data_IF_703486073415
#
_entry.id   IF_703486073415
#
_cell.length_a   1.000
_cell.length_b   1.000
_cell.length_c   1.000
_cell.angle_alpha   90.00
_cell.angle_beta   90.00
_cell.angle_gamma   90.00
#
_symmetry.space_group_name_H-M   'P 1'
#
loop_
_entity.id
_entity.type
_entity.pdbx_description
1 polymer ?
#
# COMPACT_ATOMS: atom_id res chain seq x y z
N UNK A 1 -40.23 12.89 11.72
CA UNK A 1 -40.22 11.33 11.32
C UNK A 1 -39.22 10.76 12.22
N UNK A 2 -39.08 9.70 12.53
CA UNK A 2 -38.21 9.06 12.95
C UNK A 2 -37.00 8.17 12.03
N UNK A 3 -35.74 8.07 11.93
CA UNK A 3 -35.19 7.46 11.01
C UNK A 3 -34.21 6.64 11.68
N UNK A 4 -33.94 5.21 11.63
CA UNK A 4 -33.03 4.14 12.22
C UNK A 4 -32.26 3.62 10.81
N UNK A 5 -30.63 3.70 10.88
CA UNK A 5 -29.99 2.82 9.91
C UNK A 5 -29.53 1.81 11.17
N UNK A 6 -29.74 0.50 10.46
CA UNK A 6 -29.57 -0.91 11.05
C UNK A 6 -28.62 -1.67 9.60
N UNK A 7 -27.58 -2.15 10.72
CA UNK A 7 -26.58 -3.30 10.22
C UNK A 7 -27.37 -4.79 10.50
N UNK A 8 -27.52 -5.38 9.44
CA UNK A 8 -28.58 -6.58 9.32
C UNK A 8 -27.26 -8.01 9.58
N UNK A 9 -26.31 -8.01 9.76
CA UNK A 9 -25.37 -8.68 10.15
C UNK A 9 -25.23 -9.02 9.03
N UNK A 10 -24.75 -10.88 8.87
CA UNK A 10 -25.21 -12.05 8.07
C UNK A 10 -26.71 -11.81 7.07
N UNK A 11 -27.52 -10.92 7.35
CA UNK A 11 -28.74 -10.95 7.35
C UNK A 11 -30.07 -12.18 7.96
N UNK A 12 -29.38 -12.88 8.81
CA UNK A 12 -30.30 -13.79 9.25
C UNK A 12 -30.87 -13.21 10.75
N UNK A 13 -31.82 -13.81 10.97
CA UNK A 13 -32.43 -13.15 11.79
C UNK A 13 -31.75 -12.81 13.39
N UNK A 14 -31.19 -14.13 13.28
CA UNK A 14 -30.45 -14.72 14.77
C UNK A 14 -29.54 -13.68 14.88
N UNK A 15 -28.43 -12.80 13.78
CA UNK A 15 -27.59 -12.07 13.46
C UNK A 15 -27.99 -10.25 14.16
N UNK A 16 -29.41 -10.44 13.94
CA UNK A 16 -30.01 -9.10 14.30
C UNK A 16 -29.90 -8.61 15.70
N UNK A 17 -29.10 -7.56 16.91
CA UNK A 17 -29.71 -7.24 17.80
C UNK A 17 -30.72 -7.27 18.27
N UNK A 18 -31.67 -7.19 19.18
CA UNK A 18 -32.92 -7.27 19.77
C UNK A 18 -33.28 -5.50 19.70
N UNK A 19 -32.53 -4.69 19.64
CA UNK A 19 -32.77 -3.11 19.23
C UNK A 19 -33.69 -3.36 17.94
N UNK A 20 -32.42 -3.78 17.06
CA UNK A 20 -32.92 -3.33 15.39
C UNK A 20 -33.84 -4.43 15.19
N UNK A 21 -34.62 -5.38 16.01
CA UNK A 21 -35.43 -6.29 15.47
C UNK A 21 -36.73 -5.91 16.20
N UNK A 22 -36.56 -4.94 17.32
CA UNK A 22 -37.91 -3.80 17.79
C UNK A 22 -37.91 -2.70 16.76
N UNK A 23 -37.31 -2.11 16.18
CA UNK A 23 -37.11 -1.18 15.18
C UNK A 23 -37.87 -1.95 14.15
N UNK A 24 -37.56 -2.82 13.20
CA UNK A 24 -37.83 -2.90 12.17
C UNK A 24 -39.45 -3.46 12.34
N UNK A 25 -39.80 -4.11 13.69
CA UNK A 25 -41.12 -4.59 13.68
C UNK A 25 -42.52 -2.98 13.91
N UNK A 26 -41.73 -2.02 14.01
CA UNK A 26 -42.60 -0.53 14.31
C UNK A 26 -42.18 0.55 13.32
N UNK A 27 -41.61 -0.45 12.30
CA UNK A 27 -41.42 0.37 11.43
C UNK A 27 -42.50 0.78 10.22
N UNK A 28 -43.09 2.11 10.24
CA UNK A 28 -43.80 2.06 8.55
C UNK A 28 -43.63 1.75 7.14
N UNK A 29 -42.16 1.77 7.71
CA UNK A 29 -41.25 1.94 6.40
C UNK A 29 -39.77 1.40 6.39
N UNK A 30 -39.93 0.72 5.31
CA UNK A 30 -37.85 -0.35 5.18
C UNK A 30 -37.24 -0.10 4.26
N UNK A 31 -36.45 0.96 4.09
CA UNK A 31 -35.47 1.15 2.87
C UNK A 31 -34.36 0.21 2.76
N UNK A 32 -34.06 -0.84 1.86
CA UNK A 32 -32.46 -0.88 1.75
C UNK A 32 -31.89 -1.45 0.44
N UNK A 33 -31.02 -2.62 0.22
CA UNK A 33 -30.97 -3.67 -1.26
C UNK A 33 -32.23 -4.82 -1.06
N UNK A 34 -32.43 -4.70 -2.58
CA UNK A 34 -33.45 -6.14 -2.93
C UNK A 34 -33.54 -7.10 -2.08
N UNK A 35 -32.04 -7.74 -2.14
CA UNK A 35 -31.65 -8.76 -0.97
C UNK A 35 -32.15 -8.85 0.41
N UNK A 36 -32.37 -7.54 1.12
CA UNK A 36 -32.14 -7.53 2.37
C UNK A 36 -33.33 -7.67 2.62
N UNK A 37 -34.24 -6.48 1.52
CA UNK A 37 -35.70 -6.67 1.58
C UNK A 37 -35.97 -8.43 1.79
N UNK A 38 -35.84 -8.99 1.58
CA UNK A 38 -36.36 -10.61 1.06
C UNK A 38 -35.53 -11.56 2.62
N UNK A 39 -34.70 -10.89 3.16
CA UNK A 39 -34.11 -11.36 4.12
C UNK A 39 -34.98 -11.01 5.88
N UNK A 40 -35.83 -9.69 5.74
CA UNK A 40 -36.40 -9.18 6.51
C UNK A 40 -36.99 -10.26 7.66
N UNK A 41 -36.59 -10.25 9.24
CA UNK A 41 -37.30 -11.32 9.80
C UNK A 41 -39.09 -11.51 9.68
N UNK A 42 -39.72 -12.44 9.77
CA UNK A 42 -41.09 -12.40 10.36
C UNK A 42 -41.99 -11.24 11.22
N UNK A 43 -42.84 -10.99 11.31
CA UNK A 43 -44.01 -9.89 11.47
C UNK A 43 -43.19 -8.59 11.30
N UNK A 44 -42.24 -8.30 10.21
CA UNK A 44 -42.24 -6.97 9.80
C UNK A 44 -43.54 -6.72 8.73
N UNK A 45 -44.38 -5.69 8.97
CA UNK A 45 -45.56 -5.20 8.29
C UNK A 45 -45.38 -4.00 7.56
N UNK A 46 -44.25 -3.39 8.00
CA UNK A 46 -44.21 -2.09 7.25
C UNK A 46 -43.84 -2.28 5.33
N UNK A 47 -44.30 -1.16 4.66
CA UNK A 47 -44.09 -0.83 3.70
C UNK A 47 -42.57 -1.05 3.15
N UNK A 48 -42.08 -1.70 1.80
CA UNK A 48 -41.09 -2.02 1.54
C UNK A 48 -40.57 -1.29 0.06
N UNK A 49 -39.16 -0.14 0.13
CA UNK A 49 -38.43 0.31 -0.74
C UNK A 49 -37.40 -0.10 -1.19
N UNK A 50 -36.68 -0.60 -2.28
CA UNK A 50 -35.89 -1.12 -2.60
C UNK A 50 -35.27 0.68 -3.12
N UNK A 51 -34.38 1.22 -2.02
CA UNK A 51 -33.51 1.73 -2.24
C UNK A 51 -31.97 1.98 -1.29
N UNK A 52 -31.17 2.10 -1.89
CA UNK A 52 -29.96 2.76 -1.40
C UNK A 52 -28.90 3.76 -1.69
N UNK A 53 -29.39 4.26 -2.13
CA UNK A 53 -28.34 5.86 -2.82
C UNK A 53 -29.28 6.91 -1.89
N UNK A 54 -28.14 7.42 -1.33
CA UNK A 54 -28.49 8.70 -0.57
C UNK A 54 -29.68 9.42 -0.90
N UNK A 55 -29.70 10.06 -1.99
CA UNK A 55 -30.24 11.33 -2.53
C UNK A 55 -31.91 10.30 -3.18
N UNK A 56 -31.82 8.77 -3.23
CA UNK A 56 -32.77 8.18 -3.84
C UNK A 56 -33.91 8.18 -2.17
N UNK A 57 -32.44 7.55 -1.57
CA UNK A 57 -33.55 7.48 0.17
C UNK A 57 -34.13 8.24 1.18
N UNK A 58 -33.37 10.03 0.76
CA UNK A 58 -33.68 11.08 0.71
C UNK A 58 -35.25 11.58 0.72
N UNK A 59 -35.11 11.79 -0.87
CA UNK A 59 -36.52 11.46 -1.40
C UNK A 59 -37.73 11.10 -1.27
N UNK A 60 -37.38 9.33 -0.94
CA UNK A 60 -38.57 8.59 -0.44
C UNK A 60 -39.26 8.73 0.58
N UNK A 61 -38.23 8.93 1.70
CA UNK A 61 -38.46 9.72 3.17
C UNK A 61 -39.35 10.99 3.35
N UNK A 62 -39.10 11.83 2.12
CA UNK A 62 -39.54 12.83 2.32
C UNK A 62 -40.99 13.07 1.81
N UNK A 63 -41.09 12.56 1.01
CA UNK A 63 -42.39 11.63 0.43
C UNK A 63 -43.42 10.63 0.85
N UNK A 64 -42.51 10.04 1.69
CA UNK A 64 -43.53 8.56 2.00
C UNK A 64 -44.76 8.99 3.17
N UNK A 65 -44.63 10.14 4.03
CA UNK A 65 -45.68 10.52 5.19
C UNK A 65 -45.26 8.89 6.51
N UNK A 66 -43.87 8.87 6.35
CA UNK A 66 -43.94 7.78 7.33
C UNK A 66 -43.43 8.36 8.72
N UNK A 67 -43.88 7.80 9.10
CA UNK A 67 -43.29 8.27 10.79
C UNK A 67 -42.14 7.68 11.55
N UNK A 68 -42.39 6.65 11.14
CA UNK A 68 -40.71 5.73 11.75
C UNK A 68 -39.70 5.35 10.37
N UNK A 69 -39.14 5.51 9.85
CA UNK A 69 -38.58 4.67 8.68
C UNK A 69 -37.06 4.36 9.42
N UNK A 70 -36.81 3.05 8.55
CA UNK A 70 -36.07 2.04 8.82
C UNK A 70 -35.38 1.84 7.47
N UNK A 71 -33.59 2.01 7.81
CA UNK A 71 -32.90 1.68 6.69
C UNK A 71 -31.84 0.12 6.95
N UNK A 72 -32.04 -0.21 5.92
CA UNK A 72 -31.58 -1.70 6.44
C UNK A 72 -29.94 -1.82 5.59
N UNK A 73 -29.07 -2.46 6.13
CA UNK A 73 -27.46 -2.15 5.37
C UNK A 73 -26.77 -4.28 5.73
N UNK A 74 -25.87 -4.35 4.81
CA UNK A 74 -25.59 -5.75 5.17
C UNK A 74 -24.22 -5.24 5.92
N UNK A 75 -23.86 -6.15 6.68
CA UNK A 75 -23.08 -6.56 8.02
C UNK A 75 -23.44 -4.82 9.30
N UNK A 76 -22.08 -4.51 9.43
CA UNK A 76 -22.26 -3.40 10.23
C UNK A 76 -22.40 -1.74 9.22
N UNK A 77 -23.00 -1.27 10.39
CA UNK A 77 -23.16 0.32 9.36
C UNK A 77 -21.87 1.57 9.41
N UNK A 78 -20.90 0.85 10.32
CA UNK A 78 -19.76 1.51 10.50
C UNK A 78 -18.78 0.51 9.39
N UNK A 79 -18.74 -0.18 9.60
CA UNK A 79 -17.97 -0.57 8.07
C UNK A 79 -17.70 -0.71 7.25
N UNK A 80 -17.55 0.04 6.57
CA UNK A 80 -17.23 0.54 5.04
C UNK A 80 -18.69 0.43 4.35
N UNK A 81 -19.59 0.38 5.12
CA UNK A 81 -21.29 0.67 4.43
C UNK A 81 -21.40 1.95 4.22
N UNK A 82 -22.31 2.19 3.29
CA UNK A 82 -23.01 3.44 2.36
C UNK A 82 -23.76 4.35 3.69
N UNK A 83 -24.12 3.54 4.85
CA UNK A 83 -24.54 4.25 5.75
C UNK A 83 -23.91 5.98 6.18
N UNK A 84 -22.70 5.91 6.01
CA UNK A 84 -22.08 7.48 6.27
C UNK A 84 -22.47 8.59 5.28
N UNK A 85 -22.83 8.57 4.08
CA UNK A 85 -23.04 8.88 2.79
C UNK A 85 -24.43 9.53 3.40
N UNK A 86 -25.25 8.51 3.89
CA UNK A 86 -26.52 8.77 4.39
C UNK A 86 -26.72 9.76 5.00
N UNK A 87 -26.09 9.45 6.45
CA UNK A 87 -25.89 10.14 7.50
C UNK A 87 -25.61 11.95 7.41
N UNK A 88 -24.80 11.94 6.37
CA UNK A 88 -24.37 13.42 6.05
C UNK A 88 -25.34 14.42 5.03
N UNK A 89 -25.92 13.62 3.94
CA UNK A 89 -26.72 13.65 3.68
C UNK A 89 -28.45 14.17 4.87
N UNK A 90 -28.53 13.08 5.42
CA UNK A 90 -29.86 13.68 6.34
C UNK A 90 -29.61 14.64 7.47
N UNK A 91 -27.91 14.87 8.24
CA UNK A 91 -27.99 15.82 8.69
C UNK A 91 -27.70 16.69 7.89
N UNK A 92 -27.26 17.40 6.27
CA UNK A 92 -27.69 18.07 5.78
C UNK A 92 -29.04 18.51 5.50
N UNK A 93 -29.89 18.02 5.94
CA UNK A 93 -31.77 17.87 5.51
C UNK A 93 -32.35 18.32 7.04
N UNK A 94 -31.09 18.26 8.36
CA UNK A 94 -31.72 18.76 9.53
C UNK A 94 -32.35 17.18 9.94
N UNK A 95 -32.32 16.48 9.48
CA UNK A 95 -32.72 14.86 10.05
C UNK A 95 -32.09 14.37 10.59
N UNK A 96 -32.60 14.43 12.39
CA UNK A 96 -31.57 12.83 12.84
C UNK A 96 -32.00 11.67 12.54
N UNK A 97 -31.04 10.81 12.54
CA UNK A 97 -31.07 9.19 12.39
C UNK A 97 -30.58 8.65 13.63
N UNK A 98 -31.01 7.90 14.39
CA UNK A 98 -30.36 6.84 14.84
C UNK A 98 -29.76 5.66 14.36
N UNK A 99 -28.82 5.16 14.93
CA UNK A 99 -27.47 4.21 14.20
C UNK A 99 -27.75 2.90 15.01
N UNK A 100 -28.09 1.65 14.47
CA UNK A 100 -27.75 0.39 15.27
C UNK A 100 -26.66 -0.31 14.40
N UNK A 101 -25.86 -0.64 15.17
CA UNK A 101 -24.46 -1.33 14.98
C UNK A 101 -25.15 -3.11 14.35
N UNK A 102 -24.52 -3.90 13.35
CA UNK A 102 -24.87 -5.10 13.16
C UNK A 102 -23.31 -5.40 13.12
N UNK A 103 -23.62 -7.26 12.80
CA UNK A 103 -22.42 -8.19 12.77
C UNK A 103 -21.38 -7.91 11.69
N UNK A 104 -20.05 -7.38 11.38
CA UNK A 104 -19.35 -7.05 10.70
C UNK A 104 -18.85 -8.75 10.00
N UNK A 105 -18.86 -8.87 8.41
CA UNK A 105 -18.10 -10.18 8.20
C UNK A 105 -16.59 -9.82 8.79
N UNK A 106 -16.20 -9.24 9.31
CA UNK A 106 -14.74 -9.46 9.64
C UNK A 106 -14.84 -10.13 10.83
N UNK A 107 -16.13 -10.14 11.52
CA UNK A 107 -16.22 -10.25 13.31
C UNK A 107 -16.86 -11.73 12.77
N UNK A 108 -17.79 -11.90 11.99
CA UNK A 108 -18.11 -13.27 11.68
C UNK A 108 -16.65 -14.14 11.01
N UNK A 109 -15.99 -13.84 10.24
CA UNK A 109 -14.46 -14.74 10.18
C UNK A 109 -13.93 -14.98 10.95
N UNK A 110 -13.47 -13.61 11.78
CA UNK A 110 -12.61 -14.50 13.02
C UNK A 110 -13.49 -15.30 14.54
N UNK A 111 -14.49 -15.32 14.43
CA UNK A 111 -15.75 -16.22 14.78
C UNK A 111 -15.61 -17.46 14.41
N UNK A 112 -15.79 -17.61 13.23
CA UNK A 112 -15.65 -18.97 12.43
C UNK A 112 -13.92 -19.25 12.64
N UNK A 113 -13.01 -18.63 12.87
CA UNK A 113 -11.58 -18.97 12.73
C UNK A 113 -11.29 -19.48 14.34
N UNK A 114 -11.91 -18.68 15.04
CA UNK A 114 -11.77 -18.85 16.76
C UNK A 114 -10.66 -18.34 16.85
N UNK A 115 -10.52 -17.20 16.30
CA UNK A 115 -9.22 -15.90 16.62
C UNK A 115 -9.76 -14.49 16.91
N UNK A 116 -9.05 -13.66 17.74
CA UNK A 116 -8.67 -12.44 17.51
C UNK A 116 -8.50 -11.85 15.99
N UNK A 117 -9.20 -10.71 15.85
CA UNK A 117 -9.17 -9.52 14.53
C UNK A 117 -8.22 -8.21 15.00
N UNK A 118 -7.86 -7.89 16.30
CA UNK A 118 -7.40 -6.94 16.98
C UNK A 118 -6.32 -6.82 16.13
N UNK A 119 -5.43 -7.62 15.44
CA UNK A 119 -3.88 -7.28 14.75
C UNK A 119 -4.43 -7.50 13.86
N UNK A 120 -5.64 -7.54 13.08
CA UNK A 120 -5.50 -7.45 11.17
C UNK A 120 -5.79 -6.19 10.67
N UNK A 121 -5.10 -5.88 9.46
CA UNK A 121 -5.20 -5.10 8.58
C UNK A 121 -6.91 -4.91 8.08
N UNK A 122 -7.40 -4.26 8.04
CA UNK A 122 -8.42 -4.10 7.47
C UNK A 122 -8.53 -3.13 6.32
N UNK A 123 -9.12 -3.69 5.51
CA UNK A 123 -8.82 -3.15 3.77
C UNK A 123 -10.74 -3.32 3.37
N UNK A 124 -10.65 -2.08 2.17
CA UNK A 124 -12.18 -2.57 1.79
C UNK A 124 -11.68 -2.28 0.39
N UNK A 125 -11.43 -3.51 -0.48
CA UNK A 125 -11.88 -3.48 -2.04
C UNK A 125 -13.47 -3.98 -2.86
N UNK A 126 -13.96 -3.95 -2.04
CA UNK A 126 -15.35 -3.49 -2.21
C UNK A 126 -15.77 -2.03 -3.11
N UNK A 127 -15.84 -2.34 -4.26
CA UNK A 127 -16.21 -1.25 -4.94
C UNK A 127 -14.81 0.07 -5.40
N UNK A 128 -13.78 -0.21 -4.49
CA UNK A 128 -12.55 0.54 -4.41
C UNK A 128 -11.39 0.08 -5.28
N UNK A 129 -10.67 0.36 -5.57
CA UNK A 129 -9.51 -0.16 -6.05
C UNK A 129 -8.54 -0.30 -5.08
N UNK A 130 -7.53 -1.50 -4.38
CA UNK A 130 -6.89 -1.82 -3.51
C UNK A 130 -5.31 -1.91 -4.09
N UNK A 131 -4.70 -1.89 -3.13
CA UNK A 131 -3.27 -2.18 -3.64
C UNK A 131 -2.76 -3.55 -2.43
N UNK A 132 -3.18 -5.27 -2.90
CA UNK A 132 -3.16 -6.33 -1.82
C UNK A 132 -1.91 -6.38 -1.59
N UNK A 133 -0.86 -6.19 -2.48
CA UNK A 133 0.71 -6.11 -1.89
C UNK A 133 0.83 -5.65 -0.58
N UNK A 134 0.95 -4.12 -1.09
CA UNK A 134 0.67 -3.42 -0.19
C UNK A 134 0.55 -3.31 1.59
N UNK A 135 -1.04 -3.58 1.66
CA UNK A 135 -1.75 -4.60 2.45
C UNK A 135 -1.04 -5.07 3.63
N UNK A 136 -0.85 -6.52 2.27
CA UNK A 136 -0.09 -7.60 3.18
C UNK A 136 1.49 -7.19 3.73
N UNK A 137 2.19 -6.64 3.00
CA UNK A 137 3.21 -6.09 3.43
C UNK A 137 3.29 -5.43 4.92
N UNK A 138 2.41 -5.42 5.58
CA UNK A 138 1.96 -4.31 6.60
C UNK A 138 2.97 -5.51 7.76
N UNK A 139 3.14 -6.45 7.31
CA UNK A 139 3.81 -7.80 8.14
C UNK A 139 2.64 -8.06 9.15
N UNK A 140 1.55 -8.25 8.66
CA UNK A 140 0.48 -8.49 9.77
C UNK A 140 -1.00 -8.96 8.96
N UNK A 141 -2.17 -10.00 9.62
CA UNK A 141 -2.73 -10.37 8.47
C UNK A 141 -3.62 -9.41 8.07
N UNK A 142 -3.96 -9.42 6.73
CA UNK A 142 -5.00 -8.42 5.67
C UNK A 142 -6.19 -8.96 5.60
N UNK A 143 -6.80 -8.48 6.13
CA UNK A 143 -8.50 -8.62 5.97
C UNK A 143 -9.48 -7.75 4.58
N UNK A 144 -9.49 -8.50 3.14
CA UNK A 144 -10.00 -7.70 2.58
C UNK A 144 -11.53 -8.50 2.40
N UNK A 145 -12.34 -7.20 2.69
CA UNK A 145 -13.50 -6.78 2.20
C UNK A 145 -13.79 -7.19 0.44
N UNK A 146 -14.56 -7.76 0.12
CA UNK A 146 -14.19 -8.16 -1.43
C UNK A 146 -15.69 -7.83 -2.12
N UNK A 147 -15.30 -7.46 -3.61
CA UNK A 147 -16.88 -7.69 -4.07
C UNK A 147 -16.80 -6.44 -5.57
N UNK A 148 -17.14 -6.97 -6.35
CA UNK A 148 -17.28 -6.07 -7.55
C UNK A 148 -16.19 -7.11 -7.89
N UNK A 149 -15.30 -6.33 -9.18
CA UNK A 149 -13.93 -6.84 -10.18
C UNK A 149 -12.76 -7.57 -9.22
N UNK A 150 -13.31 -7.35 -7.47
CA UNK A 150 -12.24 -6.93 -7.06
C UNK A 150 -12.54 -8.20 -6.22
N UNK A 151 -12.38 -9.54 -6.84
CA UNK A 151 -12.83 -11.29 -5.92
C UNK A 151 -11.80 -11.71 -4.84
N UNK A 152 -11.92 -12.57 -4.22
CA UNK A 152 -10.99 -13.15 -3.45
C UNK A 152 -10.06 -14.00 -4.34
N UNK A 153 -9.94 -14.61 -5.65
CA UNK A 153 -9.20 -14.96 -6.49
C UNK A 153 -8.41 -13.84 -7.22
N UNK A 154 -9.15 -12.87 -7.88
CA UNK A 154 -8.20 -11.72 -8.53
C UNK A 154 -7.22 -10.96 -7.50
N UNK A 155 -7.59 -10.99 -6.05
CA UNK A 155 -6.51 -10.42 -5.46
C UNK A 155 -5.64 -11.31 -5.11
N UNK A 156 -5.44 -12.67 -4.69
CA UNK A 156 -5.09 -13.78 -4.68
C UNK A 156 -3.85 -13.74 -5.74
N UNK A 157 -4.46 -13.53 -7.12
CA UNK A 157 -3.86 -13.94 -8.67
C UNK A 157 -2.61 -12.57 -8.09
N UNK A 158 -2.80 -11.48 -7.91
CA UNK A 158 -2.33 -10.30 -7.39
C UNK A 158 -1.07 -10.10 -6.96
N UNK A 159 -1.46 -11.07 -5.94
CA UNK A 159 -0.78 -11.57 -4.60
C UNK A 159 0.26 -12.56 -5.12
N UNK A 160 -0.14 -13.79 -5.70
CA UNK A 160 0.79 -14.92 -6.03
C UNK A 160 2.10 -14.07 -7.25
N UNK A 161 1.25 -13.24 -8.00
CA UNK A 161 2.25 -12.54 -9.24
C UNK A 161 3.17 -12.08 -8.44
N UNK A 162 3.53 -11.08 -7.27
CA UNK A 162 4.15 -10.28 -7.06
C UNK A 162 5.39 -11.43 -5.02
N UNK A 163 4.61 -12.26 -5.51
CA UNK A 163 5.97 -13.31 -4.76
C UNK A 163 5.16 -13.83 -3.53
N UNK A 164 3.46 -13.43 -3.00
CA UNK A 164 3.10 -13.77 -1.99
C UNK A 164 2.24 -15.15 -2.13
N UNK A 165 2.97 -16.26 -3.33
CA UNK A 165 2.03 -17.25 -3.62
C UNK A 165 1.94 -18.13 -2.75
N UNK A 166 3.18 -18.35 -1.59
CA UNK A 166 2.77 -19.61 -0.56
C UNK A 166 2.69 -18.72 0.38
N UNK A 167 2.06 -17.76 0.74
CA UNK A 167 1.44 -17.16 2.05
C UNK A 167 0.33 -17.87 2.32
N UNK A 168 -0.20 -18.37 3.62
CA UNK A 168 -1.43 -18.58 3.51
C UNK A 168 -2.99 -17.92 4.05
N UNK A 169 -3.92 -18.15 3.21
CA UNK A 169 -5.06 -17.43 2.96
C UNK A 169 -6.00 -18.37 3.18
N UNK A 170 -7.19 -17.54 3.96
CA UNK A 170 -8.61 -18.13 3.73
C UNK A 170 -9.56 -17.24 3.44
N UNK A 171 -10.55 -17.63 2.54
CA UNK A 171 -11.63 -17.09 2.53
C UNK A 171 -12.69 -17.51 2.86
N UNK A 172 -13.51 -16.56 3.57
CA UNK A 172 -14.97 -17.02 4.03
C UNK A 172 -16.35 -16.53 3.30
N UNK A 173 -17.25 -17.48 3.16
CA UNK A 173 -17.99 -17.36 2.01
C UNK A 173 -19.44 -17.57 2.99
N UNK A 174 -20.38 -16.91 3.02
CA UNK A 174 -21.59 -16.67 2.93
C UNK A 174 -21.60 -16.79 4.75
N UNK A 175 -20.95 -16.02 5.02
CA UNK A 175 -20.41 -16.32 6.54
C UNK A 175 -21.67 -15.79 7.33
N UNK A 176 -22.03 -16.86 8.74
CA UNK A 176 -23.66 -16.54 9.40
C UNK A 176 -24.22 -16.95 9.00
N UNK A 177 -24.16 -17.55 7.75
CA UNK A 177 -25.11 -18.21 6.84
C UNK A 177 -25.55 -19.69 6.86
N UNK A 178 -26.82 -20.30 6.49
CA UNK A 178 -26.82 -21.93 6.41
C UNK A 178 -25.37 -22.26 5.59
N UNK A 179 -25.41 -21.21 4.54
CA UNK A 179 -24.18 -21.81 2.97
C UNK A 179 -22.85 -21.81 3.61
N UNK A 180 -22.80 -21.07 4.99
CA UNK A 180 -20.90 -20.76 5.70
C UNK A 180 -20.13 -21.72 4.73
N UNK A 181 -19.16 -21.14 4.42
CA UNK A 181 -17.98 -22.01 4.11
C UNK A 181 -16.99 -21.48 3.97
N UNK A 182 -15.70 -22.35 4.49
CA UNK A 182 -14.38 -21.70 4.47
C UNK A 182 -13.19 -22.40 3.71
N UNK A 183 -12.81 -21.57 3.03
CA UNK A 183 -11.60 -22.50 1.97
C UNK A 183 -10.39 -21.53 2.45
N UNK A 184 -9.47 -22.87 3.09
CA UNK A 184 -8.26 -22.36 3.38
C UNK A 184 -7.31 -23.14 2.46
N UNK A 185 -6.07 -22.47 2.09
CA UNK A 185 -5.16 -22.73 1.22
C UNK A 185 -3.91 -21.79 1.40
N UNK A 186 -3.13 -21.97 -0.13
CA UNK A 186 -2.38 -20.76 -0.17
C UNK A 186 -3.01 -19.83 -1.29
N UNK A 187 -2.10 -18.34 -1.13
CA UNK A 187 -2.65 -17.92 -1.90
C UNK A 187 -2.70 -18.39 -3.23
N UNK A 188 -1.71 -19.01 -4.07
CA UNK A 188 -1.41 -19.34 -5.35
C UNK A 188 -2.36 -20.41 -5.73
N UNK A 189 -3.04 -21.11 -4.34
CA UNK A 189 -3.95 -22.37 -4.79
C UNK A 189 -5.33 -21.51 -4.83
N UNK A 190 -5.41 -20.25 -3.92
CA UNK A 190 -7.19 -19.73 -3.87
C UNK A 190 -7.43 -19.21 -4.99
N UNK A 191 -6.01 -18.18 -5.41
CA UNK A 191 -6.35 -17.85 -6.63
C UNK A 191 -7.07 -18.29 -8.02
N UNK A 192 -6.73 -19.84 -8.54
CA UNK A 192 -7.34 -20.36 -9.00
C UNK A 192 -8.83 -20.87 -8.66
N UNK A 193 -9.29 -20.30 -7.89
CA UNK A 193 -10.72 -20.42 -6.88
C UNK A 193 -11.77 -20.03 -7.80
N UNK A 194 -12.78 -20.06 -7.60
CA UNK A 194 -14.43 -19.71 -7.80
C UNK A 194 -14.56 -19.22 -6.85
N UNK A 195 -15.14 -18.18 -6.28
CA UNK A 195 -15.93 -17.96 -4.72
C UNK A 195 -17.34 -16.99 -5.10
N UNK A 196 -18.44 -17.38 -4.28
CA UNK A 196 -19.76 -16.20 -4.66
C UNK A 196 -19.26 -14.68 -3.80
N UNK A 197 -19.94 -13.70 -5.09
CA UNK A 197 -20.11 -12.67 -4.24
C UNK A 197 -20.05 -11.96 -2.88
N UNK A 198 -20.67 -13.08 -1.76
CA UNK A 198 -20.61 -12.64 -0.71
C UNK A 198 -19.53 -13.11 0.28
N UNK A 199 -18.29 -13.05 -0.54
CA UNK A 199 -17.02 -13.60 -0.04
C UNK A 199 -16.24 -12.29 0.85
N UNK A 200 -15.22 -12.28 1.69
CA UNK A 200 -14.01 -12.16 2.25
C UNK A 200 -12.73 -13.13 2.18
N UNK A 201 -11.85 -11.85 2.22
CA UNK A 201 -10.43 -13.21 2.21
C UNK A 201 -9.47 -12.60 3.48
N UNK A 202 -8.93 -13.15 3.94
CA UNK A 202 -7.71 -12.59 5.02
C UNK A 202 -6.92 -13.48 4.70
N UNK A 203 -5.74 -12.73 4.53
CA UNK A 203 -4.19 -13.24 3.84
C UNK A 203 -3.45 -13.36 5.03
N UNK A 204 -2.74 -13.89 5.50
CA UNK A 204 -1.73 -14.31 6.90
C UNK A 204 -1.00 -13.36 6.96
N UNK A 205 -0.14 -13.47 7.86
CA UNK A 205 1.04 -12.44 8.04
C UNK A 205 2.45 -12.94 7.55
N UNK A 206 2.36 -12.20 6.60
CA UNK A 206 3.98 -12.87 5.54
C UNK A 206 5.14 -12.18 6.09
N UNK A 207 5.93 -13.07 6.56
CA UNK A 207 7.77 -12.94 6.46
C UNK A 207 8.04 -12.05 5.44
N UNK A 208 7.80 -10.86 5.86
CA UNK A 208 8.70 -9.44 5.04
C UNK A 208 10.11 -9.33 5.67
N UNK A 209 10.95 -8.73 4.91
CA UNK A 209 12.11 -8.69 5.10
C UNK A 209 12.08 -7.44 5.84
N UNK A 210 12.65 -7.25 7.00
CA UNK A 210 12.78 -6.14 7.90
C UNK A 210 12.94 -4.67 7.27
N UNK A 211 12.28 -3.91 6.71
CA UNK A 211 12.44 -2.88 6.07
C UNK A 211 12.78 -1.79 6.38
N UNK A 212 13.68 -1.69 7.75
CA UNK A 212 13.86 -0.34 8.43
C UNK A 212 15.62 0.04 7.19
N UNK A 213 14.64 0.97 6.62
CA UNK A 213 15.34 1.89 6.21
C UNK A 213 15.51 3.64 6.93
N UNK A 214 16.46 4.28 6.15
CA UNK A 214 18.01 3.94 6.05
C UNK A 214 18.99 2.99 6.57
N UNK A 215 19.69 2.32 5.68
CA UNK A 215 20.64 1.31 5.90
C UNK A 215 20.62 -0.18 6.30
N UNK A 216 19.56 -0.48 5.29
CA UNK A 216 19.38 -2.13 5.11
C UNK A 216 21.01 -2.91 5.41
N UNK A 217 21.66 -4.09 6.26
CA UNK A 217 22.02 -4.83 5.98
C UNK A 217 23.19 -4.98 4.21
N UNK A 218 24.59 -4.80 3.94
CA UNK A 218 25.23 -5.41 2.82
C UNK A 218 24.26 -6.78 2.36
N UNK A 219 24.39 -7.82 2.91
CA UNK A 219 24.29 -9.10 3.33
C UNK A 219 22.96 -9.55 2.66
N UNK A 220 21.59 -8.75 2.61
CA UNK A 220 20.53 -8.17 2.31
C UNK A 220 20.10 -8.37 0.52
N UNK A 221 21.42 -7.34 -0.03
CA UNK A 221 21.23 -7.52 -1.42
C UNK A 221 21.49 -9.13 -1.98
N UNK A 222 21.11 -8.93 -3.43
CA UNK A 222 21.89 -10.10 -4.09
C UNK A 222 23.01 -9.32 -4.84
N UNK A 223 24.34 -10.03 -5.01
CA UNK A 223 25.49 -8.94 -5.08
C UNK A 223 25.90 -9.88 -6.45
N UNK A 224 27.08 -8.75 -7.61
CA UNK A 224 27.36 -9.98 -8.42
C UNK A 224 28.88 -9.36 -8.40
N UNK A 225 29.54 -8.86 -9.57
CA UNK A 225 30.68 -8.23 -9.76
C UNK A 225 30.59 -6.91 -9.95
N UNK A 226 29.76 -6.41 -10.50
CA UNK A 226 29.02 -4.95 -10.01
C UNK A 226 29.14 -4.07 -9.07
N UNK A 227 30.16 -3.09 -8.45
CA UNK A 227 30.00 -1.89 -7.44
C UNK A 227 28.80 -2.01 -6.42
N UNK A 228 28.84 -2.23 -5.20
CA UNK A 228 27.57 -1.78 -4.70
C UNK A 228 28.06 -0.32 -3.93
N UNK A 229 26.76 0.47 -3.52
CA UNK A 229 27.24 1.36 -2.35
C UNK A 229 27.02 0.38 -1.00
N UNK A 230 28.11 0.66 0.00
CA UNK A 230 27.77 0.12 1.27
C UNK A 230 26.85 1.13 2.18
N UNK A 231 26.24 -0.17 3.09
CA UNK A 231 25.16 -0.12 4.39
C UNK A 231 25.46 2.19 4.89
N UNK A 232 26.77 1.99 5.22
CA UNK A 232 26.65 3.31 6.17
C UNK A 232 26.77 4.44 4.76
N UNK A 233 27.17 4.62 4.14
CA UNK A 233 26.82 5.38 2.47
C UNK A 233 25.48 5.52 1.88
N UNK A 234 24.72 3.95 1.58
CA UNK A 234 23.55 4.40 1.52
C UNK A 234 22.67 4.96 2.54
N UNK A 235 22.87 4.48 3.94
CA UNK A 235 22.27 5.99 4.75
C UNK A 235 22.47 6.94 4.52
N UNK A 236 23.55 7.54 4.55
CA UNK A 236 23.97 9.13 4.16
C UNK A 236 23.48 9.85 2.85
N UNK A 237 23.43 8.94 2.09
CA UNK A 237 22.78 9.13 1.19
C UNK A 237 21.24 9.61 1.01
N UNK A 238 20.37 8.51 2.06
CA UNK A 238 19.32 8.85 1.80
C UNK A 238 18.98 10.30 2.98
N UNK A 239 19.72 10.40 3.58
CA UNK A 239 19.63 11.10 4.78
C UNK A 239 20.20 12.52 4.31
N UNK A 240 21.27 13.12 3.40
CA UNK A 240 21.39 13.81 2.28
C UNK A 240 20.20 14.08 1.41
N UNK A 241 19.59 13.12 0.45
CA UNK A 241 18.96 13.79 0.13
C UNK A 241 17.64 14.19 0.75
N UNK A 242 17.62 14.09 2.22
CA UNK A 242 16.54 14.20 2.75
C UNK A 242 14.95 13.64 2.17
N UNK A 243 15.13 12.42 1.70
CA UNK A 243 13.68 11.87 0.85
C UNK A 243 12.28 11.75 1.97
N UNK A 244 11.40 12.18 0.59
CA UNK A 244 10.12 11.90 1.60
C UNK A 244 8.93 11.40 0.77
N UNK A 245 7.94 10.50 1.24
CA UNK A 245 7.32 9.47 1.12
C UNK A 245 6.72 9.58 -0.29
N UNK A 246 6.50 10.98 -0.73
CA UNK A 246 6.01 11.03 -2.33
C UNK A 246 6.92 11.86 -3.24
N UNK A 247 8.32 11.69 -3.20
CA UNK A 247 9.33 12.16 -4.33
C UNK A 247 9.69 11.29 -5.31
N UNK A 248 9.63 11.81 -6.43
CA UNK A 248 9.78 11.12 -7.81
C UNK A 248 11.67 10.93 -7.37
N UNK A 249 12.37 9.74 -7.55
CA UNK A 249 13.28 9.67 -7.29
C UNK A 249 14.29 9.54 -8.66
N UNK A 250 15.18 10.10 -8.90
CA UNK A 250 16.10 9.05 -9.37
C UNK A 250 17.76 8.72 -9.07
N UNK A 251 18.01 7.43 -9.43
CA UNK A 251 19.14 6.91 -9.16
C UNK A 251 20.30 6.55 -10.32
N UNK A 252 20.86 7.50 -10.68
CA UNK A 252 21.51 7.18 -11.93
C UNK A 252 23.34 6.66 -11.59
N UNK A 253 23.48 5.10 -12.53
CA UNK A 253 24.43 4.52 -12.12
C UNK A 253 24.44 4.10 -11.27
N UNK A 254 22.91 3.01 -10.74
CA UNK A 254 22.19 2.54 -9.64
C UNK A 254 22.86 1.13 -9.18
N UNK A 255 24.12 0.52 -10.53
CA UNK A 255 24.84 -0.85 -10.17
C UNK A 255 23.75 -1.63 -9.61
N UNK A 256 24.11 -2.17 -8.39
CA UNK A 256 23.27 -3.62 -7.64
C UNK A 256 21.76 -3.14 -7.48
N UNK A 257 21.13 -1.73 -7.69
CA UNK A 257 20.01 -1.09 -7.55
C UNK A 257 19.85 -0.90 -5.80
N UNK A 258 21.08 -1.23 -5.09
CA UNK A 258 20.81 -1.15 -3.08
C UNK A 258 20.47 0.02 -2.76
N UNK A 259 20.81 1.58 -3.64
CA UNK A 259 20.53 2.43 -3.23
C UNK A 259 18.94 2.85 -3.85
N UNK A 260 18.49 2.24 -5.16
CA UNK A 260 17.27 2.48 -5.55
C UNK A 260 16.18 1.51 -4.58
N UNK A 261 16.38 0.90 -3.58
CA UNK A 261 15.86 0.22 -3.19
C UNK A 261 15.69 0.53 -2.26
N UNK A 262 16.42 1.35 -1.49
CA UNK A 262 16.17 2.09 -0.22
C UNK A 262 15.95 3.21 -0.48
N UNK A 263 15.62 3.76 -1.44
CA UNK A 263 14.71 5.22 -1.53
C UNK A 263 13.56 4.80 -1.77
N UNK A 264 13.30 3.75 -2.81
CA UNK A 264 11.89 3.27 -2.75
C UNK A 264 11.42 2.60 -1.55
N UNK A 265 11.87 2.65 -0.67
CA UNK A 265 11.33 1.73 0.65
C UNK A 265 10.88 2.98 1.33
N UNK A 266 12.07 4.20 1.02
CA UNK A 266 11.84 5.62 2.18
C UNK A 266 10.61 6.07 1.36
N UNK A 267 10.29 6.45 -0.01
CA UNK A 267 9.54 7.25 -0.46
C UNK A 267 8.54 6.55 -0.76
N UNK A 268 7.59 5.72 0.18
CA UNK A 268 6.62 4.45 -0.53
C UNK A 268 5.27 5.11 -1.30
N UNK A 269 4.97 6.55 -1.49
CA UNK A 269 3.93 6.81 -1.92
C UNK A 269 3.96 7.62 -3.23
N UNK A 270 5.95 7.80 -3.76
CA UNK A 270 6.65 8.12 -4.93
C UNK A 270 6.92 7.02 -5.32
N UNK A 271 7.97 7.43 -6.69
CA UNK A 271 8.42 6.37 -7.57
C UNK A 271 9.95 7.20 -7.79
N UNK A 272 10.59 5.54 -7.84
CA UNK A 272 12.39 5.57 -7.75
C UNK A 272 12.53 5.19 -9.37
N UNK A 273 13.37 5.71 -9.94
CA UNK A 273 13.90 5.37 -11.69
C UNK A 273 15.13 4.77 -11.62
N UNK A 274 15.61 4.02 -11.23
CA UNK A 274 16.84 3.19 -11.50
C UNK A 274 17.72 3.22 -12.84
N UNK A 275 18.31 4.04 -13.17
CA UNK A 275 18.93 4.28 -14.47
C UNK A 275 20.29 3.27 -14.72
N UNK A 276 20.79 2.58 -15.16
CA UNK A 276 21.86 1.58 -15.24
C UNK A 276 22.01 0.88 -16.84
N UNK A 277 22.81 0.55 -17.33
CA UNK A 277 23.44 0.44 -18.56
C UNK A 277 24.05 -0.75 -18.77
N UNK A 278 24.80 -1.15 -17.68
CA UNK A 278 25.41 -2.57 -17.43
C UNK A 278 24.02 -3.56 -17.39
N UNK A 279 24.21 -4.68 -18.54
CA UNK A 279 23.52 -5.66 -18.47
C UNK A 279 23.23 -7.00 -16.86
N UNK A 280 24.94 -7.06 -16.72
CA UNK A 280 24.87 -7.82 -14.78
C UNK A 280 23.76 -6.54 -13.92
N UNK A 281 24.30 -5.72 -13.84
CA UNK A 281 23.37 -4.25 -12.68
C UNK A 281 22.24 -4.37 -13.13
N UNK A 282 21.46 -4.48 -14.32
CA UNK A 282 20.07 -4.77 -14.65
C UNK A 282 19.32 -5.49 -14.11
N UNK A 283 20.29 -7.02 -14.15
CA UNK A 283 19.41 -8.07 -13.69
C UNK A 283 19.77 -8.01 -12.16
N UNK A 284 20.56 -7.37 -11.72
CA UNK A 284 20.65 -7.28 -10.11
C UNK A 284 19.39 -6.36 -9.67
N UNK A 285 19.37 -5.38 -10.03
CA UNK A 285 18.62 -4.24 -9.93
C UNK A 285 16.85 -5.28 -9.63
N UNK A 286 16.61 -5.76 -10.86
CA UNK A 286 15.11 -6.73 -10.84
C UNK A 286 15.04 -7.86 -10.08
N UNK A 287 16.42 -8.25 -9.55
CA UNK A 287 16.33 -9.53 -8.28
C UNK A 287 16.15 -8.67 -6.91
N UNK A 288 16.99 -7.54 -6.81
CA UNK A 288 16.57 -6.56 -5.46
C UNK A 288 15.30 -6.00 -5.27
N UNK A 289 14.94 -5.85 -6.67
CA UNK A 289 13.54 -4.85 -6.88
C UNK A 289 12.60 -6.00 -6.20
N UNK A 290 12.63 -7.10 -6.65
CA UNK A 290 11.71 -8.31 -6.38
C UNK A 290 12.23 -8.54 -4.85
N UNK A 291 13.12 -9.08 -4.68
CA UNK A 291 13.46 -9.56 -3.22
C UNK A 291 12.95 -8.57 -1.62
N UNK A 292 13.01 -7.28 -2.23
CA UNK A 292 12.70 -6.33 -1.22
C UNK A 292 11.13 -5.59 -1.81
N UNK A 293 10.55 -6.25 -2.68
CA UNK A 293 9.41 -5.86 -2.74
C UNK A 293 9.01 -4.32 -3.17
N UNK A 294 10.35 -3.94 -4.01
CA UNK A 294 10.22 -2.43 -4.16
C UNK A 294 9.33 -1.88 -5.39
N UNK A 295 8.19 -2.68 -5.57
CA UNK A 295 6.93 -1.67 -6.57
C UNK A 295 7.27 -0.74 -7.40
N UNK A 296 7.20 0.39 -6.52
CA UNK A 296 7.70 1.66 -6.95
C UNK A 296 8.56 2.14 -7.68
N UNK A 297 10.04 1.42 -7.80
CA UNK A 297 11.33 0.87 -8.46
C UNK A 297 11.16 0.47 -9.95
N UNK A 298 11.37 1.39 -10.95
CA UNK A 298 11.49 1.14 -12.34
C UNK A 298 12.89 1.08 -12.51
N UNK A 299 13.03 -0.03 -13.06
CA UNK A 299 14.38 0.00 -14.12
C UNK A 299 14.32 0.95 -15.09
N UNK A 300 15.19 1.76 -15.85
CA UNK A 300 15.40 2.24 -16.80
C UNK A 300 16.93 1.56 -17.37
N UNK A 301 17.00 1.09 -18.56
CA UNK A 301 18.19 0.40 -19.46
C UNK A 301 18.42 1.40 -20.19
N UNK A 302 19.81 1.98 -19.75
CA UNK A 302 20.60 2.86 -20.99
C UNK A 302 21.48 3.78 -20.38
N UNK A 303 22.32 4.44 -20.87
CA UNK A 303 22.88 5.65 -20.44
C UNK A 303 22.73 7.10 -20.33
N UNK A 304 22.82 7.57 -19.14
CA UNK A 304 22.27 8.74 -18.63
C UNK A 304 23.65 9.85 -19.54
N UNK A 305 23.05 10.71 -19.85
CA UNK A 305 21.66 11.23 -19.86
C UNK A 305 20.82 10.94 -20.37
N UNK A 306 21.13 10.53 -22.19
CA UNK A 306 20.12 10.09 -22.87
C UNK A 306 18.57 9.76 -22.92
N UNK A 307 18.84 8.44 -21.25
CA UNK A 307 17.16 8.03 -21.59
C UNK A 307 16.45 8.66 -19.93
N UNK A 308 17.62 9.65 -19.69
CA UNK A 308 16.47 10.83 -18.74
C UNK A 308 15.89 11.84 -19.30
N UNK A 309 15.37 11.72 -20.55
CA UNK A 309 14.29 13.21 -21.37
C UNK A 309 13.41 12.37 -21.32
N UNK A 310 12.95 11.09 -20.95
CA UNK A 310 11.70 10.75 -21.10
C UNK A 310 11.21 10.28 -19.75
N UNK A 311 11.85 10.59 -18.60
CA UNK A 311 11.77 10.54 -17.01
C UNK A 311 10.80 11.59 -16.73
N UNK A 312 10.05 11.35 -15.41
CA UNK A 312 9.37 12.38 -15.20
C UNK A 312 10.40 13.48 -13.99
N UNK A 313 10.07 14.82 -14.18
CA UNK A 313 10.95 15.94 -13.15
C UNK A 313 10.65 14.90 -11.86
N UNK A 314 12.26 15.03 -11.39
CA UNK A 314 12.74 14.53 -10.12
C UNK A 314 12.67 15.53 -9.16
N UNK A 315 12.14 14.58 -7.74
CA UNK A 315 12.23 15.66 -6.78
C UNK A 315 14.03 15.60 -6.17
N UNK A 316 14.38 14.34 -6.66
CA UNK A 316 15.50 14.35 -5.15
C UNK A 316 16.57 13.10 -6.50
N UNK A 317 17.59 13.51 -6.89
CA UNK A 317 18.82 12.68 -7.86
C UNK A 317 20.08 11.92 -6.91
N UNK A 318 20.21 11.02 -7.08
CA UNK A 318 21.20 10.58 -6.79
C UNK A 318 22.10 9.85 -7.71
N UNK A 319 23.08 10.29 -8.07
CA UNK A 319 24.40 10.02 -8.76
C UNK A 319 25.65 9.26 -8.23
N UNK A 320 25.22 8.06 -8.40
CA UNK A 320 26.32 6.51 -8.20
C UNK A 320 27.08 6.60 -9.06
N UNK A 321 26.74 6.88 -10.37
CA UNK A 321 28.22 6.48 -11.81
C UNK A 321 27.41 7.71 -12.52
N UNK A 322 28.74 8.30 -13.45
CA UNK A 322 28.58 9.06 -14.29
C UNK A 322 28.67 8.42 -15.49
N UNK A 323 29.71 7.85 -15.70
CA UNK A 323 30.62 7.46 -17.11
C UNK A 323 30.78 8.54 -17.66
N UNK A 324 31.70 9.93 -16.76
CA UNK A 324 32.02 11.18 -17.40
C UNK A 324 31.14 12.11 -17.88
N UNK A 325 29.91 11.68 -17.98
CA UNK A 325 28.46 12.73 -18.04
C UNK A 325 27.67 13.56 -17.24
N UNK A 326 28.91 13.35 -15.97
CA UNK A 326 28.06 14.17 -14.41
C UNK A 326 27.56 15.44 -14.52
N UNK A 327 27.76 16.42 -15.36
CA UNK A 327 27.66 18.26 -16.05
C UNK A 327 26.56 17.79 -16.46
N UNK A 328 25.61 17.31 -17.46
CA UNK A 328 24.93 17.13 -18.39
C UNK A 328 23.58 16.06 -17.68
N UNK A 329 24.19 15.38 -16.55
CA UNK A 329 23.06 14.83 -15.80
C UNK A 329 22.49 15.18 -15.15
N UNK A 330 23.04 16.35 -14.34
CA UNK A 330 22.80 17.61 -13.54
C UNK A 330 22.03 18.74 -13.69
N UNK A 331 22.48 18.57 -15.41
CA UNK A 331 21.89 19.63 -16.29
C UNK A 331 19.85 19.55 -16.04
N UNK A 332 20.43 18.18 -16.80
CA UNK A 332 18.97 17.13 -17.56
C UNK A 332 17.87 16.83 -16.35
N UNK A 333 18.31 17.39 -14.78
CA UNK A 333 17.75 16.69 -13.87
C UNK A 333 17.05 18.62 -13.35
N UNK A 334 18.03 19.29 -12.98
CA UNK A 334 17.92 20.86 -12.84
C UNK A 334 16.62 21.63 -14.17
N UNK A 335 16.98 20.97 -15.20
CA UNK A 335 16.15 21.73 -16.35
C UNK A 335 14.54 21.34 -16.51
N UNK A 336 14.34 19.38 -15.80
CA UNK A 336 13.11 19.14 -15.38
C UNK A 336 12.70 20.09 -14.05
N UNK A 337 13.10 19.79 -13.04
CA UNK A 337 12.93 20.86 -11.92
C UNK A 337 14.03 21.58 -11.26
N UNK A 338 13.87 22.69 -11.37
CA UNK A 338 15.04 23.85 -10.84
C UNK A 338 15.32 23.46 -9.56
N UNK A 339 13.99 23.07 -8.80
CA UNK A 339 14.08 22.75 -6.97
C UNK A 339 14.90 21.25 -6.67
N UNK A 340 14.91 20.37 -7.85
CA UNK A 340 15.38 19.00 -7.50
C UNK A 340 16.45 19.03 -6.47
N UNK A 341 16.82 18.59 -5.26
CA UNK A 341 17.73 17.89 -4.58
C UNK A 341 18.71 17.16 -5.06
N UNK A 342 20.31 17.20 -5.10
CA UNK A 342 21.21 16.72 -6.19
C UNK A 342 22.07 15.73 -4.88
N UNK A 343 22.46 14.56 -4.87
CA UNK A 343 23.34 14.18 -4.34
C UNK A 343 24.42 13.12 -4.91
N UNK A 344 25.82 13.73 -5.32
CA UNK A 344 26.37 12.81 -6.15
C UNK A 344 27.60 11.94 -5.16
N UNK A 345 28.16 10.54 -5.46
CA UNK A 345 28.89 9.88 -4.96
C UNK A 345 30.38 10.05 -5.60
N UNK A 346 31.27 10.20 -5.11
CA UNK A 346 32.55 10.56 -5.38
C UNK A 346 33.93 9.48 -4.50
N UNK A 347 34.46 8.36 -5.43
CA UNK A 347 35.80 7.71 -4.68
C UNK A 347 36.91 8.88 -5.19
N UNK A 348 37.12 8.90 -6.75
CA UNK A 348 38.11 9.94 -6.97
C UNK A 348 38.10 11.19 -6.76
N UNK A 349 38.84 12.07 -6.83
CA UNK A 349 38.66 13.34 -7.06
C UNK A 349 38.93 14.44 -8.38
N UNK A 350 38.50 13.74 -9.58
CA UNK A 350 38.56 14.38 -10.74
C UNK A 350 36.77 14.10 -10.55
N UNK A 351 36.30 13.21 -10.42
CA UNK A 351 35.02 12.93 -10.14
C UNK A 351 34.00 13.59 -8.85
N UNK A 352 34.75 14.33 -7.81
CA UNK A 352 34.81 14.66 -6.87
C UNK A 352 34.70 16.41 -7.30
N UNK A 353 35.61 16.67 -7.81
CA UNK A 353 35.77 18.60 -8.81
C UNK A 353 34.93 18.71 -9.63
N UNK A 354 34.71 16.98 -10.48
CA UNK A 354 33.55 17.47 -11.39
C UNK A 354 31.86 17.81 -10.97
N UNK A 355 31.44 17.08 -9.70
CA UNK A 355 30.29 17.20 -8.98
C UNK A 355 30.06 19.11 -8.68
N UNK A 356 31.22 19.03 -8.08
CA UNK A 356 31.54 20.27 -7.36
C UNK A 356 31.23 21.67 -9.03
N UNK A 357 31.82 21.66 -9.65
CA UNK A 357 32.10 22.50 -10.87
C UNK A 357 30.53 22.22 -11.18
N UNK A 358 30.04 21.29 -11.80
CA UNK A 358 29.00 21.08 -12.23
C UNK A 358 27.68 21.87 -11.29
N UNK A 359 27.81 21.45 -10.41
CA UNK A 359 26.52 21.91 -8.97
C UNK A 359 26.82 23.87 -9.03
N UNK A 360 28.23 24.33 -8.82
CA UNK A 360 28.26 25.52 -8.79
C UNK A 360 28.11 26.33 -10.04
N UNK A 361 28.36 25.60 -11.34
CA UNK A 361 27.55 26.40 -12.71
C UNK A 361 26.28 26.52 -12.65
N UNK A 362 25.48 25.86 -11.45
CA UNK A 362 24.21 25.97 -11.75
C UNK A 362 23.79 26.57 -10.82
N UNK A 363 24.50 27.09 -9.84
CA UNK A 363 24.38 28.28 -8.91
C UNK A 363 23.78 27.59 -7.63
N UNK A 364 24.41 26.24 -7.59
CA UNK A 364 23.76 25.86 -6.16
C UNK A 364 24.47 26.07 -5.13
N UNK A 365 24.14 25.95 -4.01
CA UNK A 365 25.00 25.93 -2.81
C UNK A 365 25.73 24.45 -2.73
N UNK A 366 26.79 24.58 -2.68
CA UNK A 366 27.65 23.20 -2.71
C UNK A 366 28.09 22.67 -1.47
N UNK A 367 27.95 21.64 -0.59
CA UNK A 367 28.06 20.64 0.68
C UNK A 367 29.12 19.60 0.21
N UNK A 368 29.98 19.11 0.79
CA UNK A 368 30.87 18.01 0.41
C UNK A 368 30.70 17.35 1.89
N UNK A 369 30.89 16.43 1.76
CA UNK A 369 30.81 15.44 3.27
C UNK A 369 31.94 14.13 2.68
N UNK A 370 32.78 13.88 3.59
CA UNK A 370 33.48 12.85 3.44
C UNK A 370 32.71 11.74 4.72
N UNK A 371 32.59 10.45 4.04
CA UNK A 371 32.32 9.19 4.48
C UNK A 371 33.23 8.09 4.93
N UNK A 372 34.16 7.53 6.08
CA UNK A 372 35.09 6.80 6.03
C UNK A 372 34.74 6.05 7.15
N UNK A 373 34.42 4.62 6.50
CA UNK A 373 34.34 3.64 7.54
C UNK A 373 35.22 2.44 7.53
N UNK A 374 35.47 2.15 8.89
CA UNK A 374 36.45 1.10 8.80
C UNK A 374 35.20 -0.19 9.46
N UNK A 375 35.25 -1.70 9.19
CA UNK A 375 34.71 -2.46 9.71
C UNK A 375 35.61 -3.61 10.60
N UNK A 376 35.52 -4.09 11.70
CA UNK A 376 36.09 -4.90 12.70
C UNK A 376 36.00 -6.33 11.39
N UNK A 377 37.21 -7.36 11.14
CA UNK A 377 37.59 -8.18 10.75
C UNK A 377 38.07 -9.35 11.93
N UNK A 378 37.42 -10.48 12.17
CA UNK A 378 37.88 -11.62 12.85
C UNK A 378 39.26 -12.33 12.58
N UNK A 379 40.32 -12.32 13.06
CA UNK A 379 42.04 -12.80 12.56
C UNK A 379 42.39 -13.57 14.01
N UNK A 380 42.23 -14.85 13.59
CA UNK A 380 43.24 -15.62 14.79
C UNK A 380 42.94 -15.15 16.28
N UNK A 381 41.54 -15.08 16.65
CA UNK A 381 40.98 -14.37 17.40
C UNK A 381 40.89 -13.17 18.17
N UNK A 382 41.72 -12.09 17.24
CA UNK A 382 41.43 -10.33 17.33
C UNK A 382 40.21 -10.17 16.04
N UNK A 383 40.46 -9.29 16.58
CA UNK A 383 38.89 -8.08 15.84
C UNK A 383 40.33 -6.88 15.16
N UNK A 384 40.37 -6.71 14.05
CA UNK A 384 41.17 -5.68 13.04
C UNK A 384 40.33 -5.08 12.46
N UNK A 385 40.35 -3.27 12.27
CA UNK A 385 40.25 -2.63 11.66
C UNK A 385 40.38 -2.40 10.09
N UNK A 386 39.50 -3.15 9.72
CA UNK A 386 39.90 -2.60 8.26
C UNK A 386 38.94 -1.49 7.42
N UNK A 387 39.76 -0.42 7.38
CA UNK A 387 39.84 0.49 6.22
C UNK A 387 38.89 0.21 5.22
N UNK A 388 38.25 0.98 4.86
CA UNK A 388 37.59 1.22 2.82
C UNK A 388 37.89 2.19 3.36
N UNK A 389 37.71 2.52 1.12
CA UNK A 389 37.87 3.98 0.37
C UNK A 389 37.11 4.54 1.28
N UNK A 390 37.61 6.02 1.48
CA UNK A 390 36.82 6.90 1.97
C UNK A 390 36.03 6.88 0.39
N UNK A 391 34.75 7.85 0.60
CA UNK A 391 33.55 8.27 -0.22
C UNK A 391 33.07 9.32 0.32
N UNK A 392 32.92 10.60 -0.83
CA UNK A 392 32.64 11.87 -0.90
C UNK A 392 31.41 11.76 -1.42
N UNK A 393 30.67 12.53 -0.61
CA UNK A 393 29.41 13.04 -1.17
C UNK A 393 29.16 14.50 -1.01
N UNK A 394 28.66 14.51 -2.38
CA UNK A 394 28.48 15.70 -2.87
C UNK A 394 27.10 16.93 -2.95
N UNK A 395 26.22 17.59 -2.46
CA UNK A 395 25.11 17.79 -2.29
C UNK A 395 24.70 18.96 -2.66
N UNK A 396 23.65 19.65 -3.53
CA UNK A 396 23.81 21.22 -4.02
C UNK A 396 22.23 21.35 -4.02
N UNK A 397 21.95 22.21 -3.13
CA UNK A 397 20.58 22.81 -2.70
C UNK A 397 20.69 24.36 -3.29
#
# INVERSE_FOLDING_TARGET
MNVTLIGMGSGQPESLTLQSLAALRQADLILGARRLMAALPAGCTANRAAAYRADEVAELLHTSGAENAVLVYSGDTGFYSGAAALLDKLSALGIRARVLPGLSSVQLLAAALGRSWQDWNLVSAHGRACDPVAECMQGRPAFFLTGGSEDPATLCAQLAAEGFGEVEAVVGQCLGTPEEKLFRGRVQELAAGRFDSLSVLLVEAAEVQPRRTPGLPDEAFERGSVPMTKQEVRAAVLAKLAVRPEDILWDVGAGTGSVSVELALAAPRGRVYAVECDPEGCALIRANRQRFLARNLTLVEGLAPAVLADLPAPDAVFIGGSKGSLAAIVDAALEKNPAARICASAIALETLSAAVAALTARGRTVQVSQIAVSRARAVGGLHLMMAQNPIYLITGE
#
